data_IF_089133661902
#
_entry.id   IF_089133661902
#
_cell.length_a   1.000
_cell.length_b   1.000
_cell.length_c   1.000
_cell.angle_alpha   90.00
_cell.angle_beta   90.00
_cell.angle_gamma   90.00
#
_symmetry.space_group_name_H-M   'P 1'
#
loop_
_entity.id
_entity.type
_entity.pdbx_description
1 polymer ?
#
# COMPACT_ATOMS: atom_id res chain seq x y z
N UNK A 1 -7.09 -0.47 13.70
CA UNK A 1 -8.15 -1.81 13.22
C UNK A 1 -8.35 -2.20 14.69
N UNK A 2 -8.01 -3.21 15.35
CA UNK A 2 -8.56 -3.92 16.43
C UNK A 2 -9.18 -2.90 17.58
N UNK A 3 -8.21 -1.82 17.74
CA UNK A 3 -9.32 -0.61 18.38
C UNK A 3 -10.46 -0.15 17.86
N UNK A 4 -10.50 -0.01 16.67
CA UNK A 4 -11.80 0.57 15.67
C UNK A 4 -12.90 -0.38 15.76
N UNK A 5 -12.20 -1.78 15.95
CA UNK A 5 -13.34 -3.08 15.88
C UNK A 5 -14.23 -2.63 17.81
N UNK A 6 -12.86 -2.64 18.19
CA UNK A 6 -13.83 -1.86 19.83
C UNK A 6 -14.34 -1.17 19.76
N UNK A 7 -13.87 -0.09 19.54
CA UNK A 7 -14.77 0.87 19.76
C UNK A 7 -16.51 0.94 19.18
N UNK A 8 -16.44 0.39 17.91
CA UNK A 8 -18.14 0.03 17.39
C UNK A 8 -18.43 -1.11 18.44
N UNK A 9 -17.96 -1.89 19.07
CA UNK A 9 -18.62 -2.96 19.95
C UNK A 9 -18.87 -4.31 19.16
N UNK A 10 -17.56 -4.25 18.04
CA UNK A 10 -17.66 -5.76 17.24
C UNK A 10 -16.65 -6.47 17.35
N UNK A 11 -16.82 -7.43 17.29
CA UNK A 11 -16.08 -8.56 17.67
C UNK A 11 -15.36 -9.13 16.16
N UNK A 12 -14.06 -9.51 16.04
CA UNK A 12 -13.62 -9.73 14.77
C UNK A 12 -14.57 -10.61 13.84
N UNK A 13 -15.24 -12.15 14.42
CA UNK A 13 -15.93 -12.68 13.78
C UNK A 13 -17.51 -12.16 13.22
N UNK A 14 -18.09 -11.05 13.79
CA UNK A 14 -18.93 -10.60 13.75
C UNK A 14 -18.41 -9.57 12.33
N UNK A 15 -17.36 -8.86 12.63
CA UNK A 15 -16.68 -7.80 11.43
C UNK A 15 -16.00 -8.51 10.31
N UNK A 16 -15.96 -10.17 10.16
CA UNK A 16 -15.23 -10.61 9.04
C UNK A 16 -16.32 -11.05 8.09
N UNK A 17 -17.20 -11.20 9.40
CA UNK A 17 -18.71 -12.00 8.17
C UNK A 17 -19.50 -10.39 7.73
N UNK A 18 -19.57 -9.57 8.41
CA UNK A 18 -20.07 -8.23 7.92
C UNK A 18 -19.09 -7.70 6.22
N UNK A 19 -18.06 -7.82 6.23
CA UNK A 19 -16.92 -7.58 5.41
C UNK A 19 -16.77 -8.58 4.15
N UNK A 20 -17.43 -9.85 4.20
CA UNK A 20 -17.18 -11.06 3.90
C UNK A 20 -16.14 -11.76 3.55
N UNK A 21 -14.97 -11.60 4.25
CA UNK A 21 -13.89 -12.08 4.56
C UNK A 21 -13.77 -13.26 5.74
N UNK A 22 -12.50 -14.12 5.45
CA UNK A 22 -12.20 -15.12 6.71
C UNK A 22 -11.51 -14.42 7.79
N UNK A 23 -12.08 -15.02 8.66
CA UNK A 23 -11.24 -14.65 10.38
C UNK A 23 -9.81 -14.69 10.34
N UNK A 24 -9.52 -15.41 9.95
CA UNK A 24 -7.92 -15.57 9.58
C UNK A 24 -7.03 -14.48 8.61
N UNK A 25 -8.42 -14.22 7.45
CA UNK A 25 -8.17 -12.87 6.68
C UNK A 25 -8.06 -11.68 7.40
N UNK A 26 -9.18 -11.68 8.29
CA UNK A 26 -8.53 -10.48 9.29
C UNK A 26 -8.01 -10.02 10.18
N UNK A 27 -7.41 -11.30 10.80
CA UNK A 27 -6.16 -11.64 11.67
C UNK A 27 -5.14 -11.19 11.07
N UNK A 28 -4.72 -11.58 9.80
CA UNK A 28 -3.83 -10.96 9.05
C UNK A 28 -3.30 -9.52 9.02
N UNK A 29 -4.83 -8.72 8.55
CA UNK A 29 -5.00 -7.21 8.17
C UNK A 29 -4.26 -6.80 9.73
N UNK A 30 -5.34 -6.94 10.58
CA UNK A 30 -5.03 -6.20 12.04
C UNK A 30 -3.60 -6.47 12.17
N UNK A 31 -3.10 -7.54 12.31
CA UNK A 31 -1.28 -7.60 12.53
C UNK A 31 -0.50 -7.38 11.67
N UNK A 32 -1.31 -6.57 10.77
CA UNK A 32 -0.04 -6.23 9.27
C UNK A 32 0.67 -7.19 8.83
N UNK A 33 0.24 -8.34 8.70
CA UNK A 33 0.75 -9.55 8.16
C UNK A 33 0.12 -9.27 6.59
N UNK A 34 -0.73 -8.97 6.56
CA UNK A 34 -1.42 -8.79 4.95
C UNK A 34 -1.80 -7.20 4.54
N UNK A 35 -1.23 -6.79 3.45
CA UNK A 35 -1.66 -5.55 2.93
C UNK A 35 -2.96 -5.31 2.77
N UNK A 36 -3.17 -4.07 3.37
CA UNK A 36 -4.39 -3.71 2.45
C UNK A 36 -4.78 -3.18 1.11
N UNK A 37 -5.54 -3.70 0.42
CA UNK A 37 -5.41 -3.95 -1.25
C UNK A 37 -6.69 -2.94 -0.89
N UNK A 38 -6.79 -2.38 -2.54
CA UNK A 38 -7.77 -1.02 -2.73
C UNK A 38 -9.27 -1.86 -3.04
N UNK A 39 -9.60 -2.82 -3.11
CA UNK A 39 -10.91 -3.98 -2.39
C UNK A 39 -11.15 -4.07 -0.95
N UNK A 40 -9.52 -4.22 -0.69
CA UNK A 40 -10.09 -4.10 1.30
C UNK A 40 -10.46 -2.42 1.79
N UNK A 41 -9.27 -1.98 1.15
CA UNK A 41 -9.99 -0.45 1.82
C UNK A 41 -11.12 0.06 1.55
N UNK A 42 -11.64 -0.07 -0.15
CA UNK A 42 -13.13 -0.21 0.12
C UNK A 42 -14.75 -0.65 1.24
N UNK A 43 -14.05 -1.96 1.37
CA UNK A 43 -14.92 -3.24 2.29
C UNK A 43 -14.74 -2.64 3.37
N UNK A 44 -13.55 -2.05 3.96
CA UNK A 44 -13.26 -1.45 5.35
C UNK A 44 -13.89 -0.04 5.42
N UNK A 45 -13.40 0.86 4.75
CA UNK A 45 -14.00 2.35 4.78
C UNK A 45 -15.75 2.08 4.86
N UNK A 46 -16.58 0.91 3.89
CA UNK A 46 -18.12 0.70 3.84
C UNK A 46 -18.34 0.20 5.19
N UNK A 47 -17.63 -0.51 5.86
CA UNK A 47 -18.04 -1.11 7.27
C UNK A 47 -17.21 -0.51 8.52
N UNK A 48 -16.99 0.80 8.07
CA UNK A 48 -16.14 1.46 9.21
C UNK A 48 -16.92 3.15 8.98
N UNK A 49 -17.35 3.48 7.88
CA UNK A 49 -18.20 4.24 7.69
C UNK A 49 -17.30 5.94 7.78
N UNK A 50 -16.06 5.54 6.97
CA UNK A 50 -15.22 6.03 6.70
C UNK A 50 -14.80 6.53 4.98
N UNK A 51 -14.46 7.53 4.70
CA UNK A 51 -13.51 7.91 3.42
C UNK A 51 -12.97 6.52 3.09
N UNK A 52 -13.17 5.95 1.69
CA UNK A 52 -12.30 5.09 0.59
C UNK A 52 -10.97 6.10 0.10
N UNK A 53 -10.06 5.12 -0.18
CA UNK A 53 -8.96 6.05 -0.43
C UNK A 53 -7.81 5.96 0.87
N UNK A 54 -7.89 6.46 2.17
CA UNK A 54 -7.27 6.53 3.34
C UNK A 54 -6.60 5.31 3.68
N UNK A 55 -6.85 4.05 3.98
CA UNK A 55 -5.90 3.03 3.96
C UNK A 55 -4.96 2.43 2.85
N UNK A 56 -5.69 2.85 1.97
CA UNK A 56 -4.71 2.23 0.52
C UNK A 56 -3.69 3.29 0.55
N UNK A 57 -3.99 4.73 0.69
CA UNK A 57 -2.44 5.68 0.78
C UNK A 57 -1.52 5.49 1.76
N UNK A 58 -1.76 4.96 3.08
CA UNK A 58 -1.11 4.18 4.37
C UNK A 58 -0.45 3.56 3.83
N UNK A 59 -0.96 2.25 2.89
CA UNK A 59 -0.36 1.13 2.54
C UNK A 59 0.84 1.81 1.72
N UNK A 60 0.37 2.54 0.55
CA UNK A 60 1.17 2.73 -0.43
C UNK A 60 3.05 3.45 0.22
N UNK A 61 2.67 4.53 1.11
CA UNK A 61 3.22 4.82 1.88
C UNK A 61 4.50 3.83 2.37
N UNK A 62 3.87 2.80 3.41
CA UNK A 62 4.89 1.95 3.58
C UNK A 62 5.37 1.48 3.21
N UNK A 63 4.88 0.62 2.24
CA UNK A 63 5.20 0.21 1.12
C UNK A 63 6.63 0.49 0.26
N UNK A 64 6.08 1.84 -0.08
CA UNK A 64 7.28 2.71 -0.58
C UNK A 64 8.90 2.86 0.47
N UNK A 65 7.87 3.02 1.98
CA UNK A 65 9.47 3.05 2.56
C UNK A 65 9.81 2.14 2.65
N UNK A 66 9.80 0.42 2.74
CA UNK A 66 9.86 -0.59 2.33
C UNK A 66 10.44 -1.09 1.13
N UNK A 67 10.28 -0.97 0.44
CA UNK A 67 10.96 -0.91 -1.01
C UNK A 67 12.02 0.22 -1.40
N UNK A 68 11.79 1.59 -0.75
CA UNK A 68 13.25 2.37 -0.88
C UNK A 68 14.70 1.80 0.16
N UNK A 69 14.03 1.21 1.16
CA UNK A 69 15.42 0.60 1.71
C UNK A 69 15.77 -0.66 1.00
N UNK A 70 14.98 -1.23 0.07
CA UNK A 70 15.51 -2.93 -0.75
C UNK A 70 16.47 -1.88 -1.70
N UNK A 71 16.09 -0.75 -2.25
CA UNK A 71 16.56 -0.55 -3.86
C UNK A 71 17.69 -0.42 -4.23
N UNK A 72 18.50 -0.99 -4.98
CA UNK A 72 20.21 -0.63 -5.10
C UNK A 72 20.32 0.35 -5.09
N UNK A 73 21.12 1.54 -4.74
CA UNK A 73 21.42 2.60 -5.03
C UNK A 73 22.46 2.72 -5.96
N UNK A 74 23.26 1.53 -6.49
CA UNK A 74 23.86 1.60 -7.75
C UNK A 74 23.13 1.46 -8.93
N UNK A 75 22.19 0.95 -9.36
CA UNK A 75 21.43 0.82 -10.00
C UNK A 75 20.47 1.98 -10.32
N UNK A 76 20.43 2.61 -9.37
CA UNK A 76 19.76 4.14 -9.48
C UNK A 76 20.50 4.95 -10.15
N UNK A 77 21.98 4.86 -9.96
CA UNK A 77 23.25 5.87 -10.18
C UNK A 77 23.42 5.61 -11.68
N UNK A 78 23.23 4.09 -12.15
CA UNK A 78 23.54 3.83 -13.47
C UNK A 78 22.83 4.30 -14.15
N UNK A 79 21.60 4.08 -14.16
CA UNK A 79 20.33 4.88 -14.49
C UNK A 79 20.17 6.43 -14.95
N UNK A 80 20.89 6.73 -14.15
CA UNK A 80 20.89 8.69 -13.83
C UNK A 80 22.01 9.05 -15.03
N UNK A 81 23.15 8.27 -15.22
CA UNK A 81 24.25 8.07 -16.05
C UNK A 81 23.54 7.61 -17.56
N UNK A 82 23.16 6.78 -17.49
CA UNK A 82 22.58 6.55 -18.93
C UNK A 82 21.40 7.42 -19.44
N UNK A 83 20.59 7.97 -18.79
CA UNK A 83 19.90 9.33 -19.21
C UNK A 83 20.40 10.32 -19.67
N UNK A 84 21.04 10.78 -18.84
CA UNK A 84 22.13 11.82 -18.99
C UNK A 84 22.90 12.18 -20.57
N UNK A 85 23.28 10.59 -20.59
CA UNK A 85 24.49 10.20 -21.93
C UNK A 85 23.09 10.28 -23.08
N UNK A 86 22.22 9.56 -22.89
CA UNK A 86 21.38 9.84 -23.67
C UNK A 86 20.61 11.03 -24.43
N UNK A 87 20.45 11.59 -23.34
CA UNK A 87 19.89 13.26 -23.49
C UNK A 87 20.83 13.74 -24.38
N UNK A 88 22.27 13.64 -24.33
CA UNK A 88 23.93 14.47 -25.14
C UNK A 88 23.44 13.86 -26.48
N UNK A 89 23.37 12.35 -26.68
CA UNK A 89 22.83 11.97 -28.00
C UNK A 89 22.21 12.45 -28.72
N UNK A 90 20.72 12.77 -28.22
CA UNK A 90 19.45 13.22 -28.86
C UNK A 90 19.44 14.64 -29.01
N UNK A 91 20.28 15.59 -28.02
CA UNK A 91 20.54 16.84 -28.38
C UNK A 91 21.73 16.84 -29.56
N UNK A 92 22.56 16.00 -29.81
CA UNK A 92 24.00 16.02 -30.98
C UNK A 92 23.15 15.91 -32.57
N UNK A 93 22.10 14.91 -32.58
CA UNK A 93 21.20 14.34 -33.85
C UNK A 93 20.36 15.44 -34.37
N UNK A 94 20.10 16.67 -33.10
CA UNK A 94 19.18 17.46 -33.97
C UNK A 94 20.35 18.79 -34.55
N UNK A 95 21.37 19.03 -34.33
CA UNK A 95 22.56 19.76 -35.16
C UNK A 95 22.75 19.45 -36.68
#
# INVERSE_FOLDING_TARGET
MLQELKNKGRTQKKFSQLIGKKISELNELINGKRNITILRDILLSAAFDNEQGKRIAMQNQHDFAVAKMQVDSKKISEIKRKKHLMKKEDAFERF
#
